data_IF_658032397411
#
_entry.id   IF_658032397411
#
_cell.length_a   1.000
_cell.length_b   1.000
_cell.length_c   1.000
_cell.angle_alpha   90.00
_cell.angle_beta   90.00
_cell.angle_gamma   90.00
#
_symmetry.space_group_name_H-M   'P 1'
#
loop_
_entity.id
_entity.type
_entity.pdbx_description
1 polymer ?
#
# COMPACT_ATOMS: atom_id res chain seq x y z
N UNK A 1 -20.02 22.20 36.89
CA UNK A 1 -19.06 22.67 35.98
C UNK A 1 -17.52 21.40 35.75
N UNK A 2 -17.54 20.53 34.88
CA UNK A 2 -16.33 19.68 35.20
C UNK A 2 -15.19 20.79 34.13
N UNK A 3 -13.93 20.72 34.77
CA UNK A 3 -13.31 21.36 33.83
C UNK A 3 -12.46 20.37 32.80
N UNK A 4 -12.20 21.32 31.95
CA UNK A 4 -11.46 20.90 30.90
C UNK A 4 -9.66 20.47 31.06
N UNK A 5 -9.72 19.45 31.50
CA UNK A 5 -8.15 18.93 31.45
C UNK A 5 -8.13 18.33 30.15
N UNK A 6 -7.60 19.06 29.25
CA UNK A 6 -6.85 18.88 28.09
C UNK A 6 -5.52 18.93 28.99
N UNK A 7 -4.68 17.37 29.09
CA UNK A 7 -3.81 17.39 28.95
C UNK A 7 -2.51 18.99 28.30
N UNK A 8 -1.78 19.52 29.28
CA UNK A 8 -0.87 20.05 28.24
C UNK A 8 0.14 19.50 27.34
N UNK A 9 -0.02 19.67 26.30
CA UNK A 9 0.73 19.62 25.17
C UNK A 9 1.86 20.03 25.77
N UNK A 10 2.46 19.90 26.46
CA UNK A 10 3.76 20.55 26.77
C UNK A 10 4.91 20.55 25.37
N UNK A 11 4.59 21.38 24.96
CA UNK A 11 5.88 21.71 23.68
C UNK A 11 6.88 21.87 24.73
N UNK A 12 7.48 20.16 25.23
CA UNK A 12 9.00 20.47 25.40
C UNK A 12 9.34 21.02 23.96
N UNK A 13 9.84 22.17 23.84
CA UNK A 13 10.59 22.92 23.14
C UNK A 13 11.87 22.55 23.07
N UNK A 14 12.34 20.72 22.81
CA UNK A 14 13.28 20.34 22.72
C UNK A 14 14.19 21.21 21.63
N UNK A 15 14.91 22.23 22.32
CA UNK A 15 15.79 22.82 21.50
C UNK A 15 16.24 22.83 19.89
N UNK A 16 16.08 23.97 19.09
CA UNK A 16 16.41 23.42 17.64
C UNK A 16 17.25 22.20 17.24
N UNK A 17 18.36 22.18 18.04
CA UNK A 17 19.57 21.27 17.95
C UNK A 17 19.38 19.83 18.35
N UNK A 18 18.75 20.13 19.74
CA UNK A 18 18.15 18.40 20.15
C UNK A 18 16.93 18.07 19.18
N UNK A 19 15.89 18.78 18.12
CA UNK A 19 15.21 18.09 17.63
C UNK A 19 15.51 17.72 15.68
N UNK A 20 16.57 18.60 15.98
CA UNK A 20 16.96 18.10 14.51
C UNK A 20 17.94 16.63 15.09
N UNK A 21 18.80 16.40 15.71
CA UNK A 21 19.61 15.47 16.42
C UNK A 21 18.13 14.35 16.12
N UNK A 22 17.58 14.40 16.53
CA UNK A 22 16.09 13.52 17.41
C UNK A 22 15.80 12.94 15.63
N UNK A 23 15.50 13.77 15.28
CA UNK A 23 14.70 14.02 13.87
C UNK A 23 15.83 13.16 12.64
N UNK A 24 16.98 13.31 12.89
CA UNK A 24 17.90 12.93 11.88
C UNK A 24 18.07 11.56 12.39
N UNK A 25 18.61 11.24 13.60
CA UNK A 25 18.72 9.74 14.63
C UNK A 25 17.35 9.11 13.98
N UNK A 26 16.12 9.61 13.66
CA UNK A 26 15.09 8.49 13.34
C UNK A 26 15.17 8.20 11.81
N UNK A 27 15.06 8.95 10.88
CA UNK A 27 15.70 9.04 9.76
C UNK A 27 16.61 8.29 8.84
N UNK A 28 17.70 8.10 9.87
CA UNK A 28 19.17 7.36 9.81
C UNK A 28 18.59 5.50 10.02
N UNK A 29 17.60 5.70 11.11
CA UNK A 29 16.90 4.17 11.73
C UNK A 29 16.34 3.43 10.45
N UNK A 30 15.20 4.63 9.97
CA UNK A 30 14.55 4.02 8.72
C UNK A 30 15.35 3.93 7.43
N UNK A 31 16.02 4.69 7.11
CA UNK A 31 17.05 4.61 6.41
C UNK A 31 17.93 2.93 6.43
N UNK A 32 18.31 2.36 7.21
CA UNK A 32 18.46 1.56 7.76
C UNK A 32 17.94 0.05 7.35
N UNK A 33 16.46 0.08 7.84
CA UNK A 33 15.41 -0.66 7.52
C UNK A 33 14.92 -0.90 6.35
N UNK A 34 14.77 0.39 5.44
CA UNK A 34 14.79 0.35 4.05
C UNK A 34 15.69 -0.53 3.09
N UNK A 35 17.11 -0.76 3.89
CA UNK A 35 18.04 -1.09 3.07
C UNK A 35 17.94 -2.69 3.21
N UNK A 36 17.24 -3.25 4.65
CA UNK A 36 17.03 -4.68 4.72
C UNK A 36 15.86 -5.07 4.31
N UNK A 37 14.75 -4.57 4.12
CA UNK A 37 13.85 -4.36 3.14
C UNK A 37 13.96 -4.56 1.86
N UNK A 38 14.46 -3.70 1.08
CA UNK A 38 15.16 -3.51 -0.33
C UNK A 38 15.74 -4.58 -0.69
N UNK A 39 17.06 -5.40 0.24
CA UNK A 39 17.29 -6.89 -0.31
C UNK A 39 16.15 -7.94 -0.27
N UNK A 40 15.42 -8.24 0.70
CA UNK A 40 14.06 -9.12 1.18
C UNK A 40 13.52 -8.98 -0.59
N UNK A 41 13.17 -7.45 -0.38
CA UNK A 41 12.04 -7.74 -1.86
C UNK A 41 12.75 -7.65 -3.28
N UNK A 42 14.33 -6.82 -3.38
CA UNK A 42 14.87 -7.68 -4.59
C UNK A 42 15.36 -9.45 -4.81
N UNK A 43 14.81 -10.17 -3.09
CA UNK A 43 14.95 -11.57 -3.76
C UNK A 43 13.60 -11.26 -3.89
N UNK A 44 12.69 -11.56 -3.70
CA UNK A 44 11.17 -11.69 -3.94
C UNK A 44 10.65 -11.47 -5.36
N UNK A 45 11.33 -10.57 -5.82
CA UNK A 45 11.27 -9.98 -7.36
C UNK A 45 11.78 -10.52 -8.38
N UNK A 46 12.70 -10.95 -7.91
CA UNK A 46 13.98 -11.80 -8.50
C UNK A 46 13.64 -13.53 -8.96
N UNK A 47 13.00 -13.86 -7.87
CA UNK A 47 12.30 -15.13 -8.02
C UNK A 47 10.69 -15.21 -8.59
N UNK A 48 10.41 -14.20 -8.38
CA UNK A 48 9.30 -13.89 -9.22
C UNK A 48 9.16 -13.77 -10.99
N UNK A 49 10.05 -13.19 -11.16
CA UNK A 49 10.30 -13.14 -12.87
C UNK A 49 11.50 -14.70 -13.10
N UNK A 50 11.95 -15.19 -12.11
CA UNK A 50 12.69 -16.63 -12.74
C UNK A 50 11.69 -17.39 -12.71
N UNK A 51 10.41 -17.58 -12.14
CA UNK A 51 8.97 -18.45 -12.00
C UNK A 51 8.70 -18.01 -13.41
N UNK A 52 8.28 -17.13 -13.44
CA UNK A 52 7.51 -16.60 -15.10
C UNK A 52 8.64 -16.71 -16.10
N UNK A 53 9.61 -16.49 -16.15
CA UNK A 53 10.81 -16.92 -17.01
C UNK A 53 10.86 -18.39 -17.75
N UNK A 54 11.04 -19.47 -16.62
CA UNK A 54 10.88 -20.37 -16.65
C UNK A 54 9.52 -21.37 -16.84
N UNK A 55 8.40 -21.15 -16.65
CA UNK A 55 7.50 -21.05 -17.42
C UNK A 55 6.94 -20.77 -18.67
N UNK A 56 7.30 -19.77 -19.17
CA UNK A 56 7.42 -18.87 -20.42
C UNK A 56 8.64 -20.04 -21.46
N UNK A 57 9.49 -20.08 -20.96
CA UNK A 57 10.58 -21.28 -21.44
C UNK A 57 9.86 -22.84 -21.92
N UNK A 58 9.77 -23.40 -20.89
CA UNK A 58 8.62 -24.55 -20.93
C UNK A 58 7.07 -24.06 -21.80
N UNK A 59 6.44 -23.33 -21.75
CA UNK A 59 5.31 -23.45 -22.54
C UNK A 59 5.72 -23.05 -24.27
N UNK A 60 6.79 -22.38 -24.24
CA UNK A 60 7.28 -21.70 -25.77
C UNK A 60 7.98 -23.02 -26.41
N UNK A 61 8.70 -24.19 -25.90
CA UNK A 61 9.56 -25.35 -26.38
C UNK A 61 7.96 -26.02 -26.55
N UNK A 62 7.50 -26.66 -25.61
CA UNK A 62 5.55 -26.83 -26.16
C UNK A 62 5.18 -26.80 -27.22
N UNK A 63 4.71 -25.29 -27.60
CA UNK A 63 4.43 -24.86 -28.72
C UNK A 63 5.44 -25.48 -30.11
N UNK A 64 6.83 -24.69 -29.56
CA UNK A 64 7.48 -25.66 -31.07
C UNK A 64 7.62 -27.11 -31.20
N UNK A 65 7.27 -27.95 -30.49
CA UNK A 65 7.15 -28.99 -30.76
C UNK A 65 5.93 -29.47 -31.28
N UNK A 66 4.87 -28.66 -31.14
CA UNK A 66 3.04 -29.13 -31.56
C UNK A 66 3.30 -28.38 -32.79
N UNK A 67 3.70 -27.19 -32.85
CA UNK A 67 3.62 -26.20 -34.31
C UNK A 67 3.72 -27.07 -35.99
N UNK A 68 4.78 -27.73 -35.72
CA UNK A 68 4.84 -28.67 -37.23
C UNK A 68 4.11 -29.11 -37.44
N UNK A 69 3.68 -29.96 -36.38
CA UNK A 69 2.58 -31.14 -36.83
C UNK A 69 0.96 -30.71 -37.13
N UNK A 70 1.04 -29.27 -37.42
CA UNK A 70 -0.09 -28.41 -37.72
C UNK A 70 -0.08 -28.49 -39.37
N UNK A 71 -1.16 -28.99 -39.74
CA UNK A 71 -1.54 -28.82 -41.71
C UNK A 71 -1.19 -27.41 -41.61
N UNK A 72 -0.79 -27.18 -42.65
CA UNK A 72 0.07 -26.10 -43.69
C UNK A 72 -1.11 -25.83 -44.56
N UNK A 73 -2.64 -25.49 -44.20
CA UNK A 73 -3.33 -24.99 -45.17
C UNK A 73 -3.78 -23.51 -44.31
N UNK A 74 -5.47 -23.64 -45.15
CA UNK A 74 -5.79 -22.07 -44.67
C UNK A 74 -5.94 -21.40 -43.92
N UNK A 75 -6.38 -22.75 -42.50
CA UNK A 75 -6.49 -22.25 -41.24
C UNK A 75 -5.18 -22.52 -40.28
N UNK A 76 -4.22 -22.98 -40.71
CA UNK A 76 -2.87 -23.09 -39.97
C UNK A 76 -2.68 -22.37 -39.33
N UNK A 77 -2.63 -20.62 -39.70
CA UNK A 77 -2.16 -19.29 -38.30
C UNK A 77 -3.40 -19.49 -37.21
N UNK A 78 -4.26 -19.73 -37.36
CA UNK A 78 -5.32 -19.92 -36.71
C UNK A 78 -5.62 -21.00 -35.93
N UNK A 79 -5.33 -22.28 -36.25
CA UNK A 79 -4.96 -23.51 -35.51
C UNK A 79 -3.55 -23.49 -34.55
N UNK A 80 -2.52 -23.02 -35.01
CA UNK A 80 -1.06 -22.53 -34.34
C UNK A 80 -1.88 -21.31 -33.48
N UNK A 81 -2.24 -20.57 -33.41
CA UNK A 81 -2.81 -19.47 -32.64
C UNK A 81 -3.57 -20.50 -31.11
N UNK A 82 -4.34 -20.98 -31.29
CA UNK A 82 -5.26 -21.74 -30.20
C UNK A 82 -4.20 -22.72 -29.99
N UNK A 83 -3.23 -23.50 -30.41
CA UNK A 83 -2.19 -24.28 -29.88
C UNK A 83 -1.39 -23.53 -28.49
N UNK A 84 -1.03 -22.43 -28.64
CA UNK A 84 -0.50 -21.09 -28.35
C UNK A 84 -1.04 -20.90 -27.21
N UNK A 85 -2.18 -20.51 -27.36
CA UNK A 85 -2.72 -20.37 -26.57
C UNK A 85 -2.90 -21.04 -25.18
N UNK A 86 -3.71 -21.98 -25.51
CA UNK A 86 -4.31 -23.60 -24.74
C UNK A 86 -2.93 -23.86 -23.90
N UNK A 87 -1.63 -23.88 -24.58
CA UNK A 87 -0.66 -24.21 -23.85
C UNK A 87 -0.47 -22.99 -22.97
N UNK A 88 -0.44 -21.27 -22.95
CA UNK A 88 0.49 -20.70 -22.37
C UNK A 88 -0.69 -20.70 -21.23
N UNK A 89 -1.95 -20.42 -21.30
CA UNK A 89 -2.67 -20.82 -20.20
C UNK A 89 -3.00 -21.70 -19.62
N UNK A 90 -2.88 -23.08 -19.96
CA UNK A 90 -2.81 -23.83 -19.28
C UNK A 90 -1.19 -24.15 -18.32
N UNK A 91 -0.09 -24.01 -18.63
CA UNK A 91 0.86 -23.92 -18.17
C UNK A 91 1.30 -22.38 -17.20
N UNK A 92 0.42 -21.38 -17.36
CA UNK A 92 1.01 -20.19 -16.62
C UNK A 92 -0.89 -20.34 -15.48
N UNK A 93 -1.62 -20.88 -15.53
CA UNK A 93 -2.77 -21.58 -14.73
C UNK A 93 -2.10 -22.42 -14.11
N UNK A 94 -1.45 -22.74 -14.19
CA UNK A 94 -0.87 -23.86 -12.90
C UNK A 94 0.06 -23.11 -11.94
N UNK A 95 1.29 -21.96 -12.64
CA UNK A 95 1.87 -21.36 -12.08
C UNK A 95 1.41 -20.85 -11.09
N UNK A 96 0.12 -20.13 -11.45
CA UNK A 96 -0.41 -19.29 -10.85
C UNK A 96 -1.19 -19.99 -9.52
N UNK A 97 -1.78 -21.34 -9.70
CA UNK A 97 -2.42 -21.96 -8.45
C UNK A 97 -1.76 -22.21 -8.28
N UNK A 98 -0.14 -22.22 -8.13
CA UNK A 98 0.74 -23.04 -7.30
C UNK A 98 0.78 -22.40 -5.93
N UNK A 99 0.96 -23.00 -4.85
CA UNK A 99 1.14 -22.38 -3.45
C UNK A 99 2.84 -21.97 -3.70
N UNK A 100 3.67 -22.22 -4.00
CA UNK A 100 4.89 -21.86 -4.28
C UNK A 100 4.85 -20.37 -5.26
N UNK A 101 4.54 -19.72 -6.12
CA UNK A 101 4.16 -18.93 -6.45
C UNK A 101 3.70 -17.76 -5.63
N UNK A 102 2.49 -18.19 -5.28
CA UNK A 102 1.67 -17.37 -4.15
C UNK A 102 2.30 -17.13 -3.10
N UNK A 103 3.41 -17.68 -2.54
CA UNK A 103 3.87 -17.64 -1.04
C UNK A 103 4.93 -16.55 -1.48
N UNK A 104 5.90 -16.68 -3.01
CA UNK A 104 6.46 -15.80 -3.26
C UNK A 104 6.43 -14.19 -3.75
N UNK A 105 5.11 -14.17 -4.41
CA UNK A 105 4.30 -13.38 -4.76
C UNK A 105 3.73 -12.10 -3.37
N UNK A 106 3.36 -13.33 -3.08
CA UNK A 106 2.71 -12.46 -1.00
C UNK A 106 3.51 -12.09 -0.73
N UNK A 107 4.98 -12.22 -0.58
CA UNK A 107 6.22 -12.11 -0.08
C UNK A 107 6.66 -10.85 -0.16
N UNK A 108 6.83 -10.54 -1.78
CA UNK A 108 6.64 -9.77 -2.62
C UNK A 108 6.30 -8.01 -2.18
N UNK A 109 4.91 -8.83 -1.71
CA UNK A 109 3.78 -7.52 -2.03
C UNK A 109 4.01 -6.88 -0.44
N UNK A 110 4.16 -7.82 0.77
CA UNK A 110 4.26 -7.83 1.97
C UNK A 110 5.54 -6.91 2.29
N UNK A 111 6.91 -6.76 1.51
CA UNK A 111 7.94 -6.12 1.53
C UNK A 111 7.87 -4.67 0.84
N UNK A 112 6.96 -4.29 -0.40
CA UNK A 112 6.85 -3.40 -0.86
C UNK A 112 5.75 -2.80 0.24
N UNK A 113 4.60 -3.07 0.98
CA UNK A 113 4.02 -2.43 1.56
C UNK A 113 5.03 -1.76 2.84
N UNK A 114 5.77 -2.81 3.75
CA UNK A 114 6.82 -2.48 4.40
C UNK A 114 7.92 -0.92 3.84
N UNK A 115 8.44 -1.09 2.98
CA UNK A 115 8.96 -0.19 2.00
C UNK A 115 8.22 0.73 2.15
N UNK A 116 6.96 1.06 1.66
CA UNK A 116 5.92 1.82 1.65
C UNK A 116 5.59 2.46 2.87
N UNK A 117 5.69 1.93 4.21
CA UNK A 117 5.65 2.36 5.43
C UNK A 117 6.78 2.51 5.53
N UNK A 118 8.30 2.64 5.77
CA UNK A 118 8.71 3.36 5.93
C UNK A 118 9.09 4.67 5.70
N UNK A 119 8.51 4.82 4.29
CA UNK A 119 8.96 6.16 3.44
C UNK A 119 7.83 6.98 4.08
N UNK A 120 6.43 6.59 4.31
CA UNK A 120 5.26 7.27 5.26
C UNK A 120 6.39 8.08 6.44
N UNK A 121 6.75 7.12 7.07
CA UNK A 121 7.48 7.05 8.36
C UNK A 121 8.44 8.16 8.00
N UNK A 122 8.93 8.17 7.20
CA UNK A 122 10.18 9.97 7.02
C UNK A 122 9.99 10.67 6.42
N UNK A 123 8.97 11.00 6.28
CA UNK A 123 7.53 11.73 5.19
C UNK A 123 6.95 12.57 6.32
N UNK A 124 6.48 11.45 7.47
CA UNK A 124 5.92 12.08 8.72
C UNK A 124 7.14 12.58 9.75
N UNK A 125 7.84 12.12 9.71
CA UNK A 125 9.21 13.23 10.27
C UNK A 125 9.41 14.35 9.74
N UNK A 126 9.93 14.57 8.54
CA UNK A 126 9.94 15.70 7.78
C UNK A 126 8.94 16.25 8.12
N UNK A 127 8.01 16.08 7.60
CA UNK A 127 6.73 16.94 7.83
C UNK A 127 6.58 17.84 9.51
N UNK A 128 6.98 16.94 10.21
CA UNK A 128 6.95 17.43 12.02
C UNK A 128 7.77 18.27 12.05
N UNK A 129 9.00 18.57 11.66
CA UNK A 129 10.44 18.97 11.71
C UNK A 129 10.09 20.12 11.12
N UNK A 130 9.32 20.61 9.90
CA UNK A 130 8.90 21.68 9.41
C UNK A 130 7.80 22.17 9.64
N UNK A 131 7.41 21.89 11.03
CA UNK A 131 5.81 22.43 11.07
C UNK A 131 4.67 22.05 10.60
N UNK A 132 4.66 21.29 9.52
CA UNK A 132 3.92 21.01 8.78
C UNK A 132 2.97 19.68 9.30
N UNK A 133 1.67 19.69 8.91
CA UNK A 133 0.46 18.45 9.65
C UNK A 133 0.70 17.44 8.44
N UNK A 134 1.03 16.08 9.24
CA UNK A 134 0.81 14.66 8.22
C UNK A 134 -0.83 14.50 8.01
N UNK A 135 -0.63 13.47 6.77
CA UNK A 135 -2.12 12.97 6.34
C UNK A 135 -2.76 12.77 7.37
N UNK A 136 -2.22 11.85 8.54
CA UNK A 136 -3.51 11.46 10.00
C UNK A 136 -3.62 12.60 10.88
N UNK A 137 -2.95 13.46 10.85
CA UNK A 137 -3.19 14.15 11.65
C UNK A 137 -4.26 15.35 11.22
N UNK A 138 -4.22 15.50 10.00
CA UNK A 138 -5.10 16.22 8.74
C UNK A 138 -6.46 15.89 9.07
N UNK A 139 -6.59 14.14 8.36
CA UNK A 139 -7.92 13.18 8.91
C UNK A 139 -8.65 13.28 9.98
N UNK A 140 -8.10 13.19 11.45
CA UNK A 140 -8.13 12.97 12.81
C UNK A 140 -8.81 14.87 12.57
N UNK A 141 -7.91 15.76 12.20
CA UNK A 141 -9.01 17.36 12.32
C UNK A 141 -10.03 17.21 11.61
N UNK A 142 -10.10 16.55 10.59
CA UNK A 142 -11.29 16.51 9.82
C UNK A 142 -12.48 15.78 10.14
N UNK A 143 -12.00 14.63 10.99
CA UNK A 143 -13.35 13.93 11.99
C UNK A 143 -13.74 14.48 12.91
N UNK A 144 -12.98 15.08 13.56
CA UNK A 144 -13.05 16.18 14.87
C UNK A 144 -14.63 17.26 14.94
N UNK A 145 -13.75 17.82 13.08
CA UNK A 145 -14.47 18.82 12.61
C UNK A 145 -15.81 19.02 11.99
N UNK A 146 -16.07 17.54 12.06
CA UNK A 146 -17.42 16.54 11.27
C UNK A 146 -18.08 16.34 12.39
N UNK A 147 -17.49 15.66 13.40
CA UNK A 147 -18.28 15.54 14.84
C UNK A 147 -18.88 16.86 15.27
N UNK A 148 -17.91 17.55 16.01
CA UNK A 148 -18.39 19.38 16.20
C UNK A 148 -19.25 19.40 14.92
N UNK A 149 -19.25 19.55 13.97
CA UNK A 149 -20.60 20.42 12.83
C UNK A 149 -21.45 19.41 13.45
N UNK A 150 -22.42 18.24 13.60
CA UNK A 150 -23.27 17.04 13.89
C UNK A 150 -23.33 17.60 15.50
N UNK A 151 -23.05 17.47 16.39
CA UNK A 151 -23.35 18.31 17.52
C UNK A 151 -24.05 19.62 17.51
N UNK A 152 -23.38 20.54 16.93
CA UNK A 152 -23.78 22.21 16.98
C UNK A 152 -25.20 22.12 16.18
N UNK A 153 -25.01 21.39 15.19
CA UNK A 153 -26.63 21.03 13.83
C UNK A 153 -27.83 20.58 15.55
N UNK A 154 -27.30 19.40 16.47
CA UNK A 154 -28.43 19.17 16.91
C UNK A 154 -28.66 20.47 18.27
N UNK A 155 -27.81 20.81 18.53
CA UNK A 155 -27.98 21.71 19.45
C UNK A 155 -28.87 22.69 19.11
N UNK A 156 -28.64 23.35 17.91
CA UNK A 156 -29.47 24.41 17.01
C UNK A 156 -30.92 23.77 17.04
N UNK A 157 -31.19 22.83 16.83
CA UNK A 157 -31.86 21.84 16.44
C UNK A 157 -33.14 21.93 18.03
N UNK A 158 -32.27 21.42 18.65
CA UNK A 158 -33.12 21.10 20.33
C UNK A 158 -33.05 22.71 20.96
N UNK A 159 -32.66 23.58 20.61
CA UNK A 159 -32.40 25.20 20.90
C UNK A 159 -33.94 25.89 19.81
N UNK A 160 -34.02 25.18 18.70
CA UNK A 160 -35.23 25.53 18.29
C UNK A 160 -36.70 25.19 18.36
N UNK A 161 -36.47 23.90 18.99
CA UNK A 161 -37.61 23.23 19.64
C UNK A 161 -37.95 23.89 21.01
N UNK A 162 -37.32 24.24 21.41
CA UNK A 162 -37.41 24.84 23.00
C UNK A 162 -37.62 26.07 23.42
N UNK A 163 -37.42 26.86 21.85
CA UNK A 163 -37.84 28.78 21.58
C UNK A 163 -39.58 28.36 21.34
N UNK A 164 -39.70 27.55 20.42
CA UNK A 164 -41.28 27.13 19.91
C UNK A 164 -41.63 26.32 21.32
N UNK A 165 -41.62 25.61 21.99
CA UNK A 165 -42.64 25.51 23.57
C UNK A 165 -42.74 26.46 24.38
N UNK A 166 -41.60 27.01 24.27
CA UNK A 166 -41.98 28.67 24.90
C UNK A 166 -42.88 30.01 24.61
N UNK A 167 -42.95 29.66 22.84
CA UNK A 167 -43.85 30.61 22.32
C UNK A 167 -45.04 30.56 22.56
N UNK A 168 -45.51 29.04 23.19
CA UNK A 168 -46.90 28.77 23.02
C UNK A 168 -47.23 29.03 24.89
#
# INVERSE_FOLDING_TARGET
MHLMSSKPQALTSIGPMRSFAANSKKISVELIEINETLLGFNQYLTEYYKQLADVWGIAQKKVNLKSPEIPQDVEHIEAVKRVWIDIFDNDFTELFDSKKFGENYGNLVSKELELTKHWNNITNVILQSANLPNKEEVDEVYKEIHSLKKRVSKLELELTKEKRKNAK
#
